data_IF_328921675994
#
_entry.id   IF_328921675994
#
_cell.length_a   1.000
_cell.length_b   1.000
_cell.length_c   1.000
_cell.angle_alpha   90.00
_cell.angle_beta   90.00
_cell.angle_gamma   90.00
#
_symmetry.space_group_name_H-M   'P 1'
#
loop_
_entity.id
_entity.type
_entity.pdbx_description
1 polymer ?
#
# COMPACT_ATOMS: atom_id res chain seq x y z
N UNK A 1 -19.50 1.65 16.65
CA UNK A 1 -18.48 1.99 15.46
C UNK A 1 -17.94 0.27 15.47
N UNK A 2 -18.69 0.03 14.44
CA UNK A 2 -17.63 -1.56 14.17
C UNK A 2 -16.10 -0.66 13.45
N UNK A 3 -15.32 -1.17 14.14
CA UNK A 3 -13.64 -1.05 13.73
C UNK A 3 -13.78 -1.78 12.59
N UNK A 4 -14.02 -1.30 11.04
CA UNK A 4 -13.92 -2.36 10.17
C UNK A 4 -12.39 -3.12 10.43
N UNK A 5 -12.52 -3.95 9.53
CA UNK A 5 -10.99 -4.37 9.91
C UNK A 5 -10.38 -4.39 8.18
N UNK A 6 -9.32 -4.53 8.32
CA UNK A 6 -8.42 -4.47 7.27
C UNK A 6 -8.20 -5.82 6.43
N UNK A 7 -8.49 -5.40 5.36
CA UNK A 7 -8.63 -6.77 4.23
C UNK A 7 -7.29 -7.36 3.99
N UNK A 8 -7.02 -8.38 4.34
CA UNK A 8 -5.76 -9.14 4.33
C UNK A 8 -6.25 -9.84 2.26
N UNK A 9 -6.17 -9.93 1.26
CA UNK A 9 -5.88 -10.16 -0.19
C UNK A 9 -4.63 -10.91 -0.44
N UNK A 10 -4.22 -12.27 -1.21
CA UNK A 10 -3.23 -12.48 -1.85
C UNK A 10 -3.52 -12.19 -3.63
N UNK A 11 -2.30 -11.69 -4.59
CA UNK A 11 -2.13 -12.03 -5.39
C UNK A 11 -1.40 -13.34 -5.99
N UNK A 12 -2.17 -14.52 -6.86
CA UNK A 12 -1.72 -15.62 -8.03
C UNK A 12 -1.23 -15.09 -8.88
N UNK A 13 -1.18 -13.74 -9.52
CA UNK A 13 -0.79 -13.60 -10.80
C UNK A 13 -2.00 -13.45 -11.40
N UNK A 14 -2.75 -13.85 -11.20
CA UNK A 14 -4.59 -13.41 -11.88
C UNK A 14 -5.29 -12.69 -11.46
N UNK A 15 -5.98 -13.20 -9.99
CA UNK A 15 -6.78 -12.90 -9.21
C UNK A 15 -6.39 -12.28 -7.81
N UNK A 16 -6.84 -11.51 -7.35
CA UNK A 16 -6.83 -11.10 -5.36
C UNK A 16 -7.61 -12.33 -4.49
N UNK A 17 -7.70 -12.89 -4.09
CA UNK A 17 -8.20 -13.75 -3.70
C UNK A 17 -7.74 -13.39 -2.03
N UNK A 18 -9.08 -13.34 -0.88
CA UNK A 18 -8.75 -12.98 0.70
C UNK A 18 -8.19 -14.12 1.05
N UNK A 19 -6.72 -13.73 1.81
CA UNK A 19 -6.21 -14.93 2.25
C UNK A 19 -5.78 -14.57 4.21
N UNK A 20 -5.10 -15.57 4.68
CA UNK A 20 -4.37 -15.17 5.87
C UNK A 20 -3.25 -14.50 5.95
N UNK A 21 -2.71 -13.66 6.46
CA UNK A 21 -0.92 -13.52 6.44
C UNK A 21 -0.35 -14.58 6.18
N UNK A 22 0.83 -14.55 5.00
CA UNK A 22 1.75 -15.25 4.95
C UNK A 22 2.78 -15.73 6.05
N UNK A 23 3.06 -16.88 5.93
CA UNK A 23 4.14 -17.19 7.04
C UNK A 23 5.15 -16.11 7.17
N UNK A 24 5.91 -15.94 6.05
CA UNK A 24 7.17 -14.90 5.85
C UNK A 24 6.73 -13.49 6.46
N UNK A 25 5.65 -13.26 6.22
CA UNK A 25 4.86 -11.76 6.88
C UNK A 25 5.06 -11.87 8.39
N UNK A 26 4.50 -12.86 9.00
CA UNK A 26 4.31 -13.23 10.27
C UNK A 26 5.82 -13.20 10.97
N UNK A 27 6.64 -13.75 10.23
CA UNK A 27 7.98 -14.01 10.95
C UNK A 27 8.53 -12.37 10.80
N UNK A 28 8.42 -11.88 9.76
CA UNK A 28 8.97 -10.36 9.59
C UNK A 28 8.64 -9.59 10.84
N UNK A 29 7.32 -9.48 10.90
CA UNK A 29 6.58 -8.65 11.93
C UNK A 29 6.91 -9.21 13.47
N UNK A 30 7.44 -10.65 13.69
CA UNK A 30 7.58 -10.97 15.11
C UNK A 30 9.11 -10.36 15.10
N UNK A 31 9.95 -10.84 14.39
CA UNK A 31 11.50 -10.33 14.15
C UNK A 31 11.64 -8.69 14.69
N UNK A 32 10.67 -7.97 14.16
CA UNK A 32 10.40 -6.29 14.11
C UNK A 32 10.28 -5.96 15.35
N UNK A 33 9.38 -6.50 15.97
CA UNK A 33 8.88 -6.65 17.63
C UNK A 33 10.17 -7.18 18.65
N UNK A 34 10.30 -8.25 18.14
CA UNK A 34 11.68 -8.82 19.35
C UNK A 34 13.17 -8.24 19.43
N UNK A 35 13.37 -7.11 17.90
CA UNK A 35 14.44 -6.15 18.16
C UNK A 35 14.31 -4.75 18.64
N UNK A 36 13.28 -4.74 19.30
CA UNK A 36 12.88 -2.82 19.48
C UNK A 36 13.32 -1.73 18.78
N UNK A 37 12.21 -1.56 17.83
CA UNK A 37 12.11 -0.41 17.54
C UNK A 37 12.84 0.70 16.79
N UNK A 38 14.63 -0.01 16.70
CA UNK A 38 15.13 1.22 16.56
C UNK A 38 16.18 1.07 14.68
N UNK A 39 14.70 1.06 14.12
CA UNK A 39 15.07 1.46 12.44
C UNK A 39 15.01 2.91 11.94
N UNK A 40 15.69 4.11 12.51
CA UNK A 40 15.55 5.41 12.47
C UNK A 40 15.94 5.54 10.76
N UNK A 41 15.14 6.01 9.61
CA UNK A 41 14.96 5.89 8.61
C UNK A 41 15.18 5.55 7.28
N UNK A 42 13.75 5.34 6.32
CA UNK A 42 12.94 5.33 5.33
C UNK A 42 12.12 4.14 5.24
N UNK A 43 11.25 4.76 5.71
CA UNK A 43 9.79 3.99 5.89
C UNK A 43 9.27 2.70 5.68
N UNK A 44 10.21 2.01 6.40
CA UNK A 44 9.67 -0.10 6.30
C UNK A 44 8.51 -0.13 7.25
N UNK A 45 7.49 -0.88 6.56
CA UNK A 45 6.47 -1.48 7.79
C UNK A 45 7.27 -3.02 8.00
N UNK A 46 7.85 -2.85 9.73
CA UNK A 46 8.29 -3.98 10.44
C UNK A 46 9.55 -4.59 9.70
N UNK A 47 10.51 -4.20 9.02
CA UNK A 47 11.93 -4.95 8.18
C UNK A 47 11.33 -5.10 6.98
N UNK A 48 10.26 -4.55 6.28
CA UNK A 48 10.25 -4.47 4.58
C UNK A 48 10.25 -3.26 4.39
N UNK A 49 11.70 -3.29 3.26
CA UNK A 49 11.81 -2.04 2.62
C UNK A 49 10.45 -1.68 1.89
N UNK A 50 10.30 0.09 2.02
CA UNK A 50 9.34 0.61 0.99
C UNK A 50 10.36 0.90 -0.04
N UNK A 51 10.07 0.90 -1.03
CA UNK A 51 10.51 0.72 -2.33
C UNK A 51 9.88 1.73 -3.25
N UNK A 52 8.09 2.06 -3.19
CA UNK A 52 7.67 2.91 -3.76
C UNK A 52 6.23 3.55 -2.98
N UNK A 53 6.15 4.67 -3.26
CA UNK A 53 5.01 5.56 -2.58
C UNK A 53 4.02 5.74 -3.50
N UNK A 54 2.62 5.93 -3.59
CA UNK A 54 2.08 6.85 -4.39
C UNK A 54 0.77 7.78 -3.84
N UNK A 55 0.79 8.79 -4.10
CA UNK A 55 -0.21 9.96 -3.28
C UNK A 55 -0.05 9.46 -1.76
N UNK A 56 -0.62 11.18 -1.62
CA UNK A 56 -0.24 11.54 -0.01
C UNK A 56 -1.67 12.05 0.53
N UNK A 57 -2.41 12.49 0.00
CA UNK A 57 -3.55 13.01 0.66
C UNK A 57 -4.61 12.10 1.21
N UNK A 58 -5.37 12.12 -0.03
CA UNK A 58 -6.81 11.47 0.37
C UNK A 58 -5.96 9.60 0.73
N UNK A 59 -5.60 9.27 -0.38
CA UNK A 59 -5.78 7.88 -0.52
C UNK A 59 -4.11 7.31 -1.28
N UNK A 60 -2.88 6.67 -0.38
CA UNK A 60 -2.61 5.73 -0.60
C UNK A 60 -1.70 4.55 -1.23
N UNK A 61 -1.03 4.24 -2.19
CA UNK A 61 -0.42 3.24 -2.46
C UNK A 61 1.03 2.95 -2.08
N UNK A 62 1.02 2.57 -0.94
CA UNK A 62 2.81 1.73 -0.31
C UNK A 62 3.18 0.58 -0.90
N UNK A 63 4.43 0.20 -2.26
CA UNK A 63 4.77 -0.86 -1.90
C UNK A 63 6.17 -1.00 -1.43
N UNK A 64 6.13 -2.75 -0.65
CA UNK A 64 7.28 -2.80 -0.03
C UNK A 64 7.97 -4.42 -0.81
N UNK A 65 9.24 -4.45 -0.40
CA UNK A 65 9.80 -5.12 -0.96
C UNK A 65 10.44 -6.19 0.17
N UNK A 66 10.04 -7.49 0.02
CA UNK A 66 10.34 -8.17 0.88
C UNK A 66 11.50 -9.51 0.87
N UNK A 67 11.95 -8.84 -0.40
CA UNK A 67 13.52 -9.07 -1.30
C UNK A 67 13.55 -10.83 -1.31
N UNK A 68 13.35 -11.96 -1.77
CA UNK A 68 12.93 -13.42 -1.98
C UNK A 68 11.85 -13.98 -1.57
N UNK A 69 11.10 -13.41 -0.26
CA UNK A 69 9.97 -13.71 0.19
C UNK A 69 8.89 -12.99 -0.91
N UNK A 70 9.11 -11.89 -1.39
CA UNK A 70 8.31 -11.29 -2.47
C UNK A 70 7.81 -9.82 -2.06
N UNK A 71 6.59 -9.20 -2.34
CA UNK A 71 6.22 -7.92 -2.35
C UNK A 71 4.77 -7.65 -1.56
N UNK A 72 5.26 -6.63 -0.52
CA UNK A 72 4.08 -6.50 -0.06
C UNK A 72 2.90 -4.87 -0.59
N UNK A 73 2.05 -4.96 -1.15
CA UNK A 73 1.45 -3.80 -1.63
C UNK A 73 -0.10 -3.39 -0.49
N UNK A 74 0.03 -1.96 -0.28
CA UNK A 74 -0.68 -1.62 1.14
C UNK A 74 -1.99 -0.33 0.61
N UNK A 75 -2.81 -0.23 0.44
CA UNK A 75 -3.93 0.93 -0.25
C UNK A 75 -4.23 1.17 1.28
N UNK A 76 -4.25 2.58 1.46
CA UNK A 76 -4.42 3.64 2.55
C UNK A 76 -5.35 4.79 2.35
N UNK A 77 -6.41 5.11 3.17
CA UNK A 77 -6.92 6.50 3.03
C UNK A 77 -6.05 7.26 4.39
N UNK A 78 -6.67 8.40 4.73
CA UNK A 78 -6.16 9.34 5.30
C UNK A 78 -5.68 8.69 6.74
N UNK A 79 -6.34 7.96 6.97
CA UNK A 79 -6.98 7.42 8.52
C UNK A 79 -6.65 5.57 8.80
N UNK A 80 -6.26 5.34 7.97
CA UNK A 80 -6.04 3.59 7.81
C UNK A 80 -5.83 3.04 6.46
N UNK A 81 -5.03 1.54 6.72
CA UNK A 81 -5.37 0.33 5.81
C UNK A 81 -5.76 0.28 5.90
N UNK A 82 -6.56 0.21 4.57
CA UNK A 82 -7.64 -0.24 4.16
C UNK A 82 -7.68 -1.99 3.27
N UNK A 83 -6.38 -1.80 3.03
CA UNK A 83 -6.69 -3.44 2.11
C UNK A 83 -5.08 -4.18 2.39
N UNK A 84 -4.42 -5.09 2.10
CA UNK A 84 -2.80 -5.40 2.42
C UNK A 84 -2.82 -6.58 1.32
N UNK A 85 -2.05 -6.55 0.58
CA UNK A 85 -2.08 -7.24 -0.83
C UNK A 85 -0.77 -8.08 -0.61
N UNK A 86 -0.33 -9.02 -0.69
CA UNK A 86 0.81 -10.13 -0.51
C UNK A 86 0.73 -10.39 -2.08
N UNK A 87 2.47 -10.76 -2.21
CA UNK A 87 2.52 -11.33 -3.53
C UNK A 87 3.61 -12.28 -3.61
N UNK A 88 3.78 -13.35 -3.81
CA UNK A 88 4.80 -14.14 -3.44
C UNK A 88 6.37 -13.86 -4.33
N UNK A 89 6.22 -13.80 -5.03
CA UNK A 89 7.25 -13.96 -6.23
C UNK A 89 7.29 -12.21 -7.28
N UNK A 90 8.49 -11.91 -7.71
CA UNK A 90 8.60 -10.97 -8.63
C UNK A 90 8.07 -11.05 -9.99
N UNK A 91 7.66 -12.24 -10.49
CA UNK A 91 7.11 -12.05 -11.60
C UNK A 91 5.54 -12.03 -11.85
N UNK A 92 4.55 -12.52 -10.44
CA UNK A 92 3.63 -12.23 -9.64
C UNK A 92 3.26 -10.06 -9.65
N UNK A 93 4.56 -10.56 -9.21
CA UNK A 93 4.59 -8.25 -8.99
C UNK A 93 4.96 -7.85 -10.29
N UNK A 94 5.54 -8.27 -10.79
CA UNK A 94 5.84 -7.74 -12.39
C UNK A 94 3.92 -7.71 -13.21
N UNK A 95 3.67 -8.70 -13.42
CA UNK A 95 2.02 -8.58 -13.34
C UNK A 95 0.95 -7.73 -12.75
N UNK A 96 1.42 -8.21 -11.49
CA UNK A 96 0.60 -7.18 -10.74
C UNK A 96 0.83 -5.62 -11.00
N UNK A 97 1.46 -5.40 -11.41
CA UNK A 97 2.09 -3.85 -11.75
C UNK A 97 1.96 -3.48 -13.03
N UNK A 98 2.01 -4.37 -13.98
CA UNK A 98 0.98 -4.12 -15.30
C UNK A 98 -0.42 -3.68 -14.98
N UNK A 99 -0.68 -4.88 -14.86
CA UNK A 99 -2.66 -5.05 -14.38
C UNK A 99 -3.52 -3.79 -13.59
N UNK A 100 -2.63 -4.12 -12.71
CA UNK A 100 -3.54 -3.31 -11.48
C UNK A 100 -2.96 -2.32 -10.66
N UNK A 101 -1.04 -2.35 -10.62
CA UNK A 101 -0.45 -1.05 -9.75
C UNK A 101 -1.17 0.30 -10.46
N UNK A 102 -0.31 0.48 -11.90
CA UNK A 102 -0.90 0.95 -12.42
C UNK A 102 -2.28 2.15 -12.80
N UNK A 103 -3.08 1.39 -13.10
CA UNK A 103 -4.32 1.51 -12.97
C UNK A 103 -4.69 2.10 -11.67
N UNK A 104 -4.52 1.86 -10.58
CA UNK A 104 -5.11 2.50 -8.82
C UNK A 104 -4.00 4.17 -8.99
N UNK A 105 -2.75 3.54 -9.38
CA UNK A 105 -2.07 5.14 -9.05
C UNK A 105 -2.64 6.20 -10.73
N UNK A 106 -3.22 6.07 -11.19
CA UNK A 106 -3.64 6.92 -12.41
C UNK A 106 -4.64 7.41 -11.43
N UNK A 107 -5.75 6.77 -11.00
CA UNK A 107 -7.01 6.99 -10.26
C UNK A 107 -6.89 7.70 -9.10
N UNK A 108 -5.70 7.47 -8.47
CA UNK A 108 -5.23 8.36 -7.47
C UNK A 108 -5.11 10.12 -7.59
N UNK A 109 -4.26 9.72 -8.82
CA UNK A 109 -3.44 10.97 -9.10
C UNK A 109 -4.49 11.90 -10.25
N UNK A 110 -5.44 11.25 -10.24
CA UNK A 110 -6.54 11.79 -10.93
C UNK A 110 -7.61 12.70 -10.08
N UNK A 111 -7.75 11.81 -8.83
CA UNK A 111 -8.77 11.82 -7.87
C UNK A 111 -7.69 13.60 -7.06
N UNK A 112 -6.26 13.51 -6.93
CA UNK A 112 -5.63 14.62 -6.63
C UNK A 112 -6.20 15.75 -7.39
N UNK A 113 -5.45 15.66 -8.70
CA UNK A 113 -6.37 16.79 -9.53
C UNK A 113 -7.25 17.28 -9.45
N UNK A 114 -8.10 16.68 -9.42
CA UNK A 114 -9.83 16.92 -9.45
C UNK A 114 -9.89 18.23 -7.89
N UNK A 115 -9.63 17.89 -6.51
CA UNK A 115 -9.24 17.90 -5.55
C UNK A 115 -8.85 18.98 -5.83
N UNK A 116 -7.44 19.44 -5.69
CA UNK A 116 -7.01 21.06 -6.18
C UNK A 116 -7.38 21.68 -7.43
N UNK A 117 -8.32 21.16 -8.20
CA UNK A 117 -9.00 22.30 -9.26
C UNK A 117 -10.04 22.63 -8.81
N UNK A 118 -11.30 21.58 -7.50
CA UNK A 118 -12.01 22.14 -6.95
C UNK A 118 -11.83 23.50 -5.63
N UNK A 119 -10.55 23.16 -5.23
CA UNK A 119 -9.76 24.23 -4.47
C UNK A 119 -9.71 25.19 -4.70
N UNK A 120 -8.80 25.29 -6.22
CA UNK A 120 -8.72 26.82 -6.55
C UNK A 120 -9.87 27.44 -7.25
N UNK A 121 -11.16 26.84 -7.83
CA UNK A 121 -12.37 27.47 -7.96
C UNK A 121 -12.71 28.20 -7.06
N UNK A 122 -13.16 27.59 -5.84
CA UNK A 122 -13.63 28.18 -4.61
C UNK A 122 -12.67 29.24 -3.46
N UNK A 123 -11.15 29.35 -4.28
CA UNK A 123 -10.74 30.77 -3.91
C UNK A 123 -10.88 31.60 -4.77
N UNK A 124 -11.12 31.38 -5.76
CA UNK A 124 -11.84 32.39 -7.28
C UNK A 124 -13.00 33.36 -6.69
N UNK A 125 -13.90 32.30 -6.13
CA UNK A 125 -14.87 32.38 -5.84
C UNK A 125 -15.29 33.56 -4.34
N UNK A 126 -14.11 33.84 -4.13
CA UNK A 126 -13.85 33.86 -2.43
C UNK A 126 -13.03 35.59 -2.61
N UNK A 127 -12.78 35.64 -3.87
CA UNK A 127 -11.54 37.06 -4.17
C UNK A 127 -12.29 37.76 -4.60
#
# INVERSE_FOLDING_TARGET
MSAEKETLLRFDGTSLQPCEAPEWYSAVMRDADDIGGHYPAIYGRNGILLDHQFGQDLHSINVYNAGVHGHLVEYWDVTRCLATIFIDDVAAYLEFRAKHLFAWVWLIKDMERKADFDFGKDQRKRA
#
